data_IF_215726844121
#
_entry.id   IF_215726844121
#
_cell.length_a   1.000
_cell.length_b   1.000
_cell.length_c   1.000
_cell.angle_alpha   90.00
_cell.angle_beta   90.00
_cell.angle_gamma   90.00
#
_symmetry.space_group_name_H-M   'P 1'
#
loop_
_entity.id
_entity.type
_entity.pdbx_description
1 polymer ?
#
# COMPACT_ATOMS: atom_id res chain seq x y z
N UNK A 1 26.73 0.25 5.14
CA UNK A 1 25.93 -0.72 6.25
C UNK A 1 26.42 -2.03 6.50
N UNK A 2 26.07 -2.17 7.63
CA UNK A 2 26.92 -3.37 8.57
C UNK A 2 26.45 -4.68 7.48
N UNK A 3 27.50 -5.29 8.10
CA UNK A 3 27.33 -7.05 6.92
C UNK A 3 26.39 -7.81 8.22
N UNK A 4 25.34 -8.38 8.16
CA UNK A 4 24.52 -9.27 8.81
C UNK A 4 25.48 -10.38 8.56
N UNK A 5 26.22 -10.77 8.37
CA UNK A 5 27.68 -11.82 9.21
C UNK A 5 28.53 -11.47 10.45
N UNK A 6 29.10 -10.58 10.15
CA UNK A 6 30.51 -10.24 10.98
C UNK A 6 30.20 -8.97 11.72
N UNK A 7 29.07 -8.11 11.21
CA UNK A 7 28.62 -6.45 11.66
C UNK A 7 29.81 -5.83 11.65
N UNK A 8 30.82 -6.59 10.46
CA UNK A 8 31.61 -4.92 10.00
C UNK A 8 30.53 -4.02 9.65
N UNK A 9 30.90 -2.49 9.60
CA UNK A 9 30.74 -1.39 9.09
C UNK A 9 31.17 -1.21 7.74
N UNK A 10 32.33 -2.05 7.03
CA UNK A 10 33.01 -1.42 5.74
C UNK A 10 32.21 -2.46 4.77
N UNK A 11 31.02 -1.99 4.16
CA UNK A 11 30.72 -3.13 2.95
C UNK A 11 30.33 -2.05 1.92
N UNK A 12 30.42 -2.86 0.74
CA UNK A 12 30.25 -1.97 -0.60
C UNK A 12 29.69 -2.46 -1.46
N UNK A 13 29.07 -1.68 -2.25
CA UNK A 13 27.81 -2.29 -3.47
C UNK A 13 28.38 -2.34 -4.91
N UNK A 14 28.15 -3.49 -4.74
CA UNK A 14 28.82 -4.35 -6.37
C UNK A 14 28.08 -4.14 -7.48
N UNK A 15 26.91 -4.46 -7.18
CA UNK A 15 25.86 -4.14 -8.56
C UNK A 15 24.41 -3.48 -7.67
N UNK A 16 23.95 -2.55 -8.84
CA UNK A 16 22.34 -2.05 -8.15
C UNK A 16 21.41 -2.18 -9.42
N UNK A 17 20.74 -2.46 -9.17
CA UNK A 17 19.49 -2.50 -10.23
C UNK A 17 17.96 -2.51 -9.56
N UNK A 18 17.02 -1.50 -10.69
CA UNK A 18 16.42 -1.36 -10.08
C UNK A 18 15.10 -2.47 -10.10
N UNK A 19 14.41 -2.79 -9.51
CA UNK A 19 13.20 -3.55 -9.47
C UNK A 19 12.29 -3.19 -10.75
N UNK A 20 11.36 -4.62 -11.28
CA UNK A 20 10.70 -4.72 -12.58
C UNK A 20 9.58 -3.25 -12.22
N UNK A 21 9.16 -3.24 -10.45
CA UNK A 21 7.80 -2.23 -10.70
C UNK A 21 8.28 -0.91 -10.23
N UNK A 22 9.88 -1.00 -10.24
CA UNK A 22 10.32 0.61 -10.47
C UNK A 22 10.04 1.32 -8.88
N UNK A 23 9.39 0.22 -8.07
CA UNK A 23 9.43 0.83 -6.81
C UNK A 23 10.99 0.87 -5.67
N UNK A 24 11.76 0.05 -5.95
CA UNK A 24 13.10 -0.43 -5.01
C UNK A 24 13.91 -0.42 -5.90
N UNK A 25 15.09 -0.84 -5.70
CA UNK A 25 16.25 -0.51 -5.91
C UNK A 25 16.93 -1.71 -5.57
N UNK A 26 17.38 -2.88 -6.02
CA UNK A 26 18.28 -3.96 -5.54
C UNK A 26 19.49 -3.17 -5.22
N UNK A 27 20.49 -3.87 -4.46
CA UNK A 27 21.83 -3.65 -4.07
C UNK A 27 22.17 -4.69 -3.79
N UNK A 28 23.76 -5.20 -4.36
CA UNK A 28 24.28 -6.37 -4.31
C UNK A 28 25.44 -5.84 -2.86
N UNK A 29 25.76 -6.19 -2.23
CA UNK A 29 26.88 -5.70 -1.01
C UNK A 29 27.77 -6.63 -0.81
N UNK A 30 28.72 -6.50 -0.82
CA UNK A 30 29.69 -7.48 -0.38
C UNK A 30 30.90 -6.53 0.67
N UNK A 31 30.95 -7.52 2.16
CA UNK A 31 31.62 -7.13 3.13
C UNK A 31 33.01 -7.14 2.98
N UNK A 32 33.88 -5.87 3.68
CA UNK A 32 35.41 -5.97 3.30
C UNK A 32 35.93 -6.66 4.05
N UNK A 33 36.20 -7.48 4.77
CA UNK A 33 36.33 -8.25 5.85
C UNK A 33 36.16 -9.68 5.97
N UNK A 34 34.74 -9.62 5.95
CA UNK A 34 34.59 -11.69 5.51
C UNK A 34 34.71 -12.12 4.18
N UNK A 35 34.29 -10.96 3.25
CA UNK A 35 33.96 -11.14 1.90
C UNK A 35 32.51 -11.82 1.22
N UNK A 36 31.73 -12.20 2.35
CA UNK A 36 30.13 -12.70 2.25
C UNK A 36 29.52 -11.20 1.68
N UNK A 37 28.71 -11.96 0.54
CA UNK A 37 28.00 -10.87 -0.19
C UNK A 37 26.59 -11.26 0.45
N UNK A 38 25.81 -9.95 0.69
CA UNK A 38 23.89 -9.90 0.77
C UNK A 38 23.64 -8.86 -0.26
N UNK A 39 22.63 -8.59 -0.22
CA UNK A 39 21.27 -8.30 -0.98
C UNK A 39 20.54 -7.16 -0.22
N UNK A 40 20.48 -6.04 -0.92
CA UNK A 40 19.44 -4.99 0.39
C UNK A 40 18.61 -4.29 -0.88
N UNK A 41 17.77 -4.04 -0.44
CA UNK A 41 16.58 -3.43 -0.87
C UNK A 41 17.05 -1.66 -0.50
N UNK A 42 16.76 -0.78 -1.65
CA UNK A 42 16.33 0.54 -1.12
C UNK A 42 14.62 0.51 -1.29
N UNK A 43 14.15 1.49 -0.90
CA UNK A 43 13.03 1.91 -1.55
C UNK A 43 12.36 2.81 -0.87
N UNK A 44 10.90 3.56 -0.88
CA UNK A 44 10.60 5.01 -0.07
C UNK A 44 9.89 4.48 1.03
N UNK A 45 9.84 5.21 2.21
CA UNK A 45 9.47 4.65 3.42
C UNK A 45 8.23 5.22 3.06
N UNK A 46 7.20 4.58 3.36
CA UNK A 46 5.55 4.72 3.16
C UNK A 46 5.26 5.33 4.46
N UNK A 47 4.40 6.46 4.26
CA UNK A 47 4.04 6.93 6.07
C UNK A 47 2.91 6.27 6.37
N UNK A 48 2.59 6.00 7.52
CA UNK A 48 1.64 5.16 7.69
C UNK A 48 -0.02 5.67 7.60
N UNK A 49 -0.35 5.36 7.01
CA UNK A 49 -1.77 6.48 6.92
C UNK A 49 -3.07 5.98 8.05
N UNK A 50 -3.94 6.78 9.05
CA UNK A 50 -4.00 6.83 9.96
C UNK A 50 -5.93 6.39 9.78
N UNK A 51 -6.39 5.93 9.71
CA UNK A 51 -7.97 6.25 10.09
C UNK A 51 -8.47 6.27 11.06
N UNK A 52 -9.45 7.59 11.07
CA UNK A 52 -10.24 8.00 12.43
C UNK A 52 -11.50 7.29 12.07
N UNK A 53 -11.80 6.42 13.23
CA UNK A 53 -13.48 5.75 13.61
C UNK A 53 -14.51 6.76 13.94
N UNK A 54 -15.88 6.81 13.51
CA UNK A 54 -16.94 7.24 14.47
C UNK A 54 -16.88 7.68 15.81
N UNK A 55 -16.39 6.35 16.34
CA UNK A 55 -16.23 6.69 18.09
C UNK A 55 -15.22 7.13 18.68
N UNK A 56 -14.50 8.00 17.81
CA UNK A 56 -12.89 8.35 17.65
C UNK A 56 -11.67 7.47 18.07
N UNK A 57 -11.92 6.31 17.85
CA UNK A 57 -10.48 5.18 17.71
C UNK A 57 -9.56 5.69 16.14
N UNK A 58 -8.45 5.66 16.30
CA UNK A 58 -7.58 5.47 15.23
C UNK A 58 -7.31 4.06 15.32
N UNK A 59 -7.01 3.41 14.05
CA UNK A 59 -6.61 2.60 12.94
C UNK A 59 -6.18 3.02 11.72
N UNK A 60 -4.94 1.80 11.82
CA UNK A 60 -4.01 2.07 10.39
C UNK A 60 -4.89 1.51 9.36
N UNK A 61 -4.70 2.67 8.18
CA UNK A 61 -5.49 1.73 7.15
C UNK A 61 -5.33 0.51 6.29
N UNK A 62 -6.29 -0.37 6.04
CA UNK A 62 -5.89 -1.94 5.55
C UNK A 62 -6.74 -1.77 4.25
N UNK A 63 -6.12 -1.72 3.43
CA UNK A 63 -6.24 -1.87 2.02
C UNK A 63 -7.07 -2.86 1.56
N UNK A 64 -6.57 -4.48 2.39
CA UNK A 64 -7.34 -5.84 2.42
C UNK A 64 -8.35 -5.81 2.65
N UNK A 65 -8.78 -5.21 4.01
CA UNK A 65 -10.42 -4.57 4.68
C UNK A 65 -11.19 -4.01 3.42
N UNK A 66 -10.69 -3.31 3.60
CA UNK A 66 -11.39 -2.44 2.61
C UNK A 66 -11.76 -3.12 1.12
N UNK A 67 -10.70 -3.76 0.48
CA UNK A 67 -11.32 -4.48 -1.05
C UNK A 67 -11.93 -5.69 -0.48
N UNK A 68 -12.02 -6.27 0.64
CA UNK A 68 -12.91 -7.44 1.50
C UNK A 68 -14.44 -6.95 1.41
N UNK A 69 -14.21 -5.66 1.27
CA UNK A 69 -15.85 -5.20 2.20
C UNK A 69 -16.56 -4.79 0.72
N UNK A 70 -15.76 -4.47 -0.52
CA UNK A 70 -16.19 -4.28 -1.67
C UNK A 70 -16.36 -5.34 -2.63
N UNK A 71 -15.12 -6.68 -2.45
CA UNK A 71 -15.59 -8.02 -2.91
C UNK A 71 -17.34 -7.76 -2.33
N UNK A 72 -17.44 -7.96 -1.35
CA UNK A 72 -18.52 -8.36 -0.76
C UNK A 72 -19.81 -7.75 -1.35
N UNK A 73 -20.12 -6.36 -1.51
CA UNK A 73 -21.03 -5.67 -1.99
C UNK A 73 -20.86 -5.91 -3.66
N UNK A 74 -19.97 -6.35 -4.04
CA UNK A 74 -20.03 -6.91 -5.39
C UNK A 74 -20.29 -8.00 -5.70
N UNK A 75 -20.85 -9.12 -5.04
CA UNK A 75 -21.00 -10.35 -5.35
C UNK A 75 -22.56 -10.87 -5.83
N UNK A 76 -22.13 -11.70 -6.69
CA UNK A 76 -22.87 -11.63 -8.06
C UNK A 76 -22.88 -10.60 -9.28
N UNK A 77 -22.11 -9.73 -9.16
CA UNK A 77 -22.20 -8.62 -10.23
C UNK A 77 -20.86 -8.73 -10.98
N UNK A 78 -21.42 -8.25 -12.26
CA UNK A 78 -20.07 -8.65 -13.30
C UNK A 78 -18.74 -7.96 -12.42
N UNK A 79 -18.13 -7.26 -12.01
CA UNK A 79 -16.92 -6.56 -11.29
C UNK A 79 -15.89 -7.33 -11.01
N UNK A 80 -15.34 -7.07 -11.95
CA UNK A 80 -13.86 -7.68 -11.70
C UNK A 80 -12.14 -7.25 -10.65
N UNK A 81 -12.11 -8.01 -9.70
CA UNK A 81 -11.43 -7.82 -8.75
C UNK A 81 -10.41 -6.71 -9.18
N UNK A 82 -9.69 -6.76 -10.28
CA UNK A 82 -9.01 -5.44 -10.57
C UNK A 82 -9.48 -4.13 -10.81
N UNK A 83 -11.02 -4.07 -11.13
CA UNK A 83 -11.53 -3.17 -11.21
C UNK A 83 -11.40 -2.68 -9.36
N UNK A 84 -12.18 -3.41 -8.75
CA UNK A 84 -12.08 -2.72 -7.35
C UNK A 84 -11.17 -2.83 -6.66
N UNK A 85 -9.71 -3.42 -7.33
CA UNK A 85 -8.18 -3.29 -6.54
C UNK A 85 -7.97 -1.35 -7.29
N UNK A 86 -8.25 -1.66 -8.60
CA UNK A 86 -7.64 -0.21 -9.07
C UNK A 86 -8.75 0.84 -8.33
N UNK A 87 -9.98 0.62 -7.91
CA UNK A 87 -10.95 1.78 -6.76
C UNK A 87 -9.70 1.93 -5.39
N UNK A 88 -9.56 1.08 -4.92
CA UNK A 88 -8.80 0.69 -3.62
C UNK A 88 -7.55 1.73 -3.52
N UNK A 89 -6.89 1.88 -4.91
CA UNK A 89 -5.33 2.09 -5.20
C UNK A 89 -5.64 3.61 -5.71
N UNK A 90 -6.74 4.44 -6.04
CA UNK A 90 -7.17 5.87 -6.82
C UNK A 90 -7.59 6.38 -4.96
N UNK A 91 -8.63 5.63 -4.46
CA UNK A 91 -8.92 6.21 -3.22
C UNK A 91 -7.52 6.73 -1.82
N UNK A 92 -6.94 5.56 -1.93
CA UNK A 92 -5.60 5.62 -1.49
C UNK A 92 -4.57 6.60 -1.69
N UNK A 93 -4.35 6.62 -3.11
CA UNK A 93 -3.61 7.81 -3.70
C UNK A 93 -4.45 9.00 -3.37
N UNK A 94 -5.29 9.57 -3.78
CA UNK A 94 -6.39 10.49 -3.18
C UNK A 94 -5.85 11.21 -1.80
N UNK A 95 -5.92 10.45 -0.81
CA UNK A 95 -5.81 10.64 0.39
C UNK A 95 -4.06 10.83 0.75
N UNK A 96 -3.87 10.13 0.20
CA UNK A 96 -1.93 10.46 0.34
C UNK A 96 -1.64 11.74 -0.05
N UNK A 97 -2.15 12.10 -1.23
CA UNK A 97 -1.57 13.00 -2.22
C UNK A 97 -2.27 14.68 -1.05
N UNK A 98 -3.49 14.53 -0.51
CA UNK A 98 -3.35 15.68 0.28
C UNK A 98 -2.42 15.71 1.31
N UNK A 99 -1.70 15.14 1.88
CA UNK A 99 -0.72 15.01 2.58
C UNK A 99 -0.78 15.30 3.94
N UNK A 100 -2.52 14.68 4.02
CA UNK A 100 -3.06 14.24 5.71
C UNK A 100 -2.14 13.06 6.13
N UNK A 101 -2.13 13.04 7.47
CA UNK A 101 -1.82 11.82 8.10
C UNK A 101 -3.04 10.55 8.55
N UNK A 102 -4.20 11.32 8.88
CA UNK A 102 -5.21 11.06 9.18
C UNK A 102 -6.42 11.06 8.25
N UNK A 103 -7.29 10.29 8.28
CA UNK A 103 -8.87 10.65 7.50
C UNK A 103 -9.48 9.92 8.29
N UNK A 104 -10.96 10.32 7.93
CA UNK A 104 -12.07 9.98 8.59
C UNK A 104 -12.35 8.67 8.17
N UNK A 105 -13.22 7.91 8.84
CA UNK A 105 -13.62 6.82 7.72
C UNK A 105 -14.90 7.04 6.92
N UNK A 106 -15.58 7.69 7.59
CA UNK A 106 -16.80 8.56 6.33
C UNK A 106 -16.44 9.18 5.05
N UNK A 107 -15.01 9.76 5.65
CA UNK A 107 -14.61 10.45 3.72
C UNK A 107 -14.30 9.15 3.28
N UNK A 108 -13.20 8.01 4.01
CA UNK A 108 -13.03 7.03 2.80
C UNK A 108 -14.49 6.25 2.23
N UNK A 109 -15.44 6.42 3.14
CA UNK A 109 -16.43 5.68 2.76
C UNK A 109 -17.13 6.56 0.79
N UNK A 110 -17.06 8.09 1.51
CA UNK A 110 -17.49 8.76 0.63
C UNK A 110 -16.66 9.07 -0.90
N UNK A 111 -15.46 8.43 -0.49
CA UNK A 111 -14.72 8.32 -1.79
C UNK A 111 -14.88 6.91 -2.59
N UNK A 112 -14.96 6.37 -1.79
CA UNK A 112 -15.25 4.75 -2.31
C UNK A 112 -16.57 4.72 -2.86
N UNK A 113 -17.40 5.11 -2.35
CA UNK A 113 -18.72 5.22 -3.19
C UNK A 113 -18.98 6.03 -4.06
N UNK A 114 -18.54 7.20 -3.99
CA UNK A 114 -17.98 7.90 -5.65
C UNK A 114 -17.54 7.23 -6.92
N UNK A 115 -16.67 6.45 -6.69
CA UNK A 115 -16.06 5.94 -7.79
C UNK A 115 -16.61 4.38 -8.01
N UNK A 116 -17.82 3.66 -7.06
CA UNK A 116 -17.98 2.65 -7.26
C UNK A 116 -19.58 2.85 -7.40
N UNK A 117 -19.69 4.10 -8.04
CA UNK A 117 -21.17 4.23 -8.22
C UNK A 117 -20.69 4.53 -10.01
N UNK A 118 -20.11 4.71 -10.59
CA UNK A 118 -19.48 4.45 -11.90
C UNK A 118 -19.47 3.12 -12.37
N UNK A 119 -19.34 1.92 -11.67
CA UNK A 119 -18.49 0.62 -11.99
C UNK A 119 -20.17 0.21 -12.16
N UNK A 120 -20.58 0.28 -10.96
CA UNK A 120 -21.56 -0.45 -11.02
C UNK A 120 -23.08 -0.36 -9.69
N UNK A 121 -24.37 0.30 -10.00
CA UNK A 121 -25.19 1.03 -8.94
C UNK A 121 -25.70 0.03 -8.09
N UNK A 122 -25.46 -1.06 -8.36
CA UNK A 122 -26.04 -1.78 -7.24
C UNK A 122 -25.24 -2.53 -5.94
N UNK A 123 -23.71 -2.29 -6.59
CA UNK A 123 -22.88 -2.54 -5.50
C UNK A 123 -22.70 -1.31 -4.90
N UNK A 124 -23.38 0.10 -5.39
CA UNK A 124 -22.78 1.59 -5.12
C UNK A 124 -23.71 1.30 -3.72
N UNK A 125 -25.28 0.74 -3.96
CA UNK A 125 -26.52 0.84 -2.86
C UNK A 125 -25.68 0.04 -1.69
N UNK A 126 -25.56 -1.40 -2.08
CA UNK A 126 -24.73 -2.39 -1.38
C UNK A 126 -23.93 -2.02 -0.57
N UNK A 127 -23.11 -1.47 -0.84
CA UNK A 127 -21.97 -1.16 -0.01
C UNK A 127 -22.37 0.62 1.11
N UNK A 128 -23.07 0.93 0.70
CA UNK A 128 -23.91 2.49 1.53
C UNK A 128 -24.56 1.88 2.09
N UNK A 129 -25.03 0.48 2.61
CA UNK A 129 -26.14 0.09 3.88
C UNK A 129 -25.26 -0.50 4.93
#
# INVERSE_FOLDING_TARGET
>A
MRCPFCQCADTKVTDSRATDDGKAIRRRRECQQCGRRFTTYEMVEEVPLVVVKKDGRHELFDRNKLLNGLLRACNKREVTRQQLEDIVTKVERNIRNTLAQEVSSEKIGEMVLSELRSVDEVAYIRFAS
#
